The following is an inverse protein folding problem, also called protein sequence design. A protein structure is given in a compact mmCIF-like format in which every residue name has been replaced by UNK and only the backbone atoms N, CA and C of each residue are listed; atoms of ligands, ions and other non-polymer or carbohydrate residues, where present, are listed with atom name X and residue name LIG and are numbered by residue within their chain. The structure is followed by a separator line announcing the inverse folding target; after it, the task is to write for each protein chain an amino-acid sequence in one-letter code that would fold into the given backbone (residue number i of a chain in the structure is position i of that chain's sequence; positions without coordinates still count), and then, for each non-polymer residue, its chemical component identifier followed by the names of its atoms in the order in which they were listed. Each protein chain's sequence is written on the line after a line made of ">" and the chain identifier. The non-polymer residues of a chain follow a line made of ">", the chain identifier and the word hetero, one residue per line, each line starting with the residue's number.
data_IF_744002703402
#
_entry.id   IF_744002703402
#
_cell.length_a   1.000
_cell.length_b   1.000
_cell.length_c   1.000
_cell.angle_alpha   90.00
_cell.angle_beta   90.00
_cell.angle_gamma   90.00
#
_symmetry.space_group_name_H-M   'P 1'
#
loop_
_entity.id
_entity.type
_entity.pdbx_description
1 polymer ?
#
# COMPACT_ATOMS: atom_id res chain seq x y z
N UNK A 1 -28.36 21.03 -9.00
CA UNK A 1 -26.85 21.50 -9.65
C UNK A 1 -26.18 20.60 -9.03
N UNK A 2 -25.52 19.90 -9.55
CA UNK A 2 -24.47 18.71 -9.22
C UNK A 2 -23.28 19.26 -8.16
N UNK A 3 -22.85 18.26 -7.06
CA UNK A 3 -21.75 18.99 -6.29
C UNK A 3 -20.12 19.75 -7.58
N UNK A 4 -20.23 18.70 -8.80
CA UNK A 4 -19.16 19.28 -9.75
C UNK A 4 -19.49 20.72 -10.41
N UNK A 5 -21.10 20.80 -10.41
CA UNK A 5 -21.24 21.67 -11.14
C UNK A 5 -21.18 23.28 -10.35
N UNK A 6 -21.53 23.01 -9.32
CA UNK A 6 -21.08 24.33 -8.29
C UNK A 6 -19.72 24.03 -7.84
N UNK A 7 -19.02 23.34 -7.90
CA UNK A 7 -17.66 23.25 -7.62
C UNK A 7 -17.03 24.32 -8.80
N UNK A 8 -17.36 23.22 -10.29
CA UNK A 8 -16.67 24.52 -11.55
C UNK A 8 -16.99 25.82 -11.01
N UNK A 9 -18.23 26.36 -10.66
CA UNK A 9 -18.73 27.43 -10.56
C UNK A 9 -17.88 28.64 -9.63
N UNK A 10 -17.70 27.92 -8.54
CA UNK A 10 -16.78 28.77 -7.35
C UNK A 10 -15.64 28.44 -7.69
N UNK A 11 -15.13 28.06 -8.71
CA UNK A 11 -13.38 27.78 -9.20
C UNK A 11 -13.06 29.10 -10.33
N UNK A 12 -14.39 29.04 -11.24
CA UNK A 12 -14.46 30.50 -12.17
C UNK A 12 -14.52 31.39 -11.79
N UNK A 13 -14.77 31.17 -10.19
CA UNK A 13 -14.50 32.94 -10.04
C UNK A 13 -13.61 33.43 -9.17
N UNK A 14 -12.46 32.22 -8.38
CA UNK A 14 -10.98 32.59 -8.02
C UNK A 14 -11.57 31.67 -6.36
N UNK A 15 -13.17 30.90 -6.03
CA UNK A 15 -12.97 30.75 -4.91
C UNK A 15 -12.36 29.09 -5.02
N UNK A 16 -11.45 28.99 -4.05
CA UNK A 16 -10.72 27.12 -3.87
C UNK A 16 -11.83 26.52 -3.46
N UNK A 17 -12.38 25.72 -4.28
CA UNK A 17 -13.47 24.83 -3.81
C UNK A 17 -13.17 23.33 -4.12
N UNK A 18 -13.76 21.81 -4.01
CA UNK A 18 -13.29 20.49 -4.06
C UNK A 18 -14.60 19.89 -3.62
N UNK A 19 -15.11 18.57 -4.46
CA UNK A 19 -15.74 17.88 -3.38
C UNK A 19 -15.59 17.26 -2.39
N UNK A 20 -16.01 16.79 -1.44
CA UNK A 20 -15.71 16.02 -0.58
C UNK A 20 -16.00 14.80 -0.69
N UNK A 21 -15.31 13.64 -1.07
CA UNK A 21 -14.98 12.30 -1.29
C UNK A 21 -14.81 11.15 -0.04
N UNK A 22 -15.58 10.39 -0.27
CA UNK A 22 -15.33 8.82 0.45
C UNK A 22 -14.32 8.46 -0.40
N UNK A 23 -13.94 7.27 0.86
CA UNK A 23 -12.69 6.13 0.76
C UNK A 23 -12.72 5.71 -0.60
N UNK A 24 -13.74 5.26 -1.66
CA UNK A 24 -13.89 4.84 -2.74
C UNK A 24 -13.97 5.65 -3.50
N UNK A 25 -14.39 6.37 -4.34
CA UNK A 25 -13.98 7.70 -4.61
C UNK A 25 -12.49 7.86 -4.70
N UNK A 26 -11.76 8.60 -3.56
CA UNK A 26 -10.54 8.96 -3.62
C UNK A 26 -9.42 7.99 -4.47
N UNK A 27 -10.20 6.41 -4.06
CA UNK A 27 -9.11 5.66 -4.78
C UNK A 27 -9.33 5.64 -6.49
N UNK A 28 -10.52 5.53 -6.70
CA UNK A 28 -11.17 6.34 -8.11
C UNK A 28 -10.62 7.64 -8.82
N UNK A 29 -9.85 8.26 -8.20
CA UNK A 29 -9.95 9.47 -8.26
C UNK A 29 -8.93 9.78 -9.85
N UNK A 30 -9.13 9.82 -10.92
CA UNK A 30 -7.98 10.26 -12.43
C UNK A 30 -6.71 10.93 -11.02
N UNK A 31 -6.93 11.98 -10.56
CA UNK A 31 -5.11 12.67 -10.30
C UNK A 31 -4.88 11.84 -9.11
N UNK A 32 -5.08 11.12 -8.38
CA UNK A 32 -4.96 10.43 -7.60
C UNK A 32 -3.96 9.17 -8.67
N UNK A 33 -4.77 8.74 -9.40
CA UNK A 33 -4.48 7.22 -10.23
C UNK A 33 -3.13 7.71 -10.83
N UNK A 34 -2.70 9.34 -11.80
CA UNK A 34 -2.17 9.22 -12.65
C UNK A 34 -1.11 9.99 -11.60
N UNK A 35 -0.95 10.01 -10.27
CA UNK A 35 0.07 10.48 -9.54
C UNK A 35 0.80 9.24 -8.67
N UNK A 36 0.50 7.93 -9.41
CA UNK A 36 0.77 6.78 -8.52
C UNK A 36 0.50 6.15 -7.03
N UNK A 37 -0.44 7.10 -6.09
CA UNK A 37 -0.88 6.89 -4.98
C UNK A 37 -1.75 6.11 -4.82
N UNK A 38 -2.50 5.80 -5.46
CA UNK A 38 -3.63 4.25 -5.34
C UNK A 38 -2.16 3.44 -6.36
N UNK A 39 -2.21 2.32 -5.56
CA UNK A 39 -1.43 0.77 -5.94
C UNK A 39 -2.26 0.04 -5.52
N UNK A 40 -1.76 -1.36 -6.35
CA UNK A 40 -2.99 -2.84 -6.93
C UNK A 40 -1.85 -3.85 -6.68
N UNK A 41 -1.42 -3.86 -5.26
CA UNK A 41 -0.25 -4.88 -4.66
C UNK A 41 -1.23 -5.97 -4.66
N UNK A 42 -0.78 -7.35 -5.36
CA UNK A 42 -1.87 -8.79 -5.56
C UNK A 42 -0.79 -9.64 -4.00
N UNK A 43 -1.96 -9.47 -3.03
CA UNK A 43 -1.41 -10.20 -2.32
C UNK A 43 -1.86 -11.85 -2.49
N UNK A 44 -1.17 -12.88 -1.25
CA UNK A 44 -0.62 -13.99 -2.24
C UNK A 44 -2.84 -14.78 -1.73
N UNK A 45 -3.28 -14.44 -0.21
CA UNK A 45 -3.89 -14.60 0.20
C UNK A 45 -5.59 -13.87 0.05
N UNK A 46 -5.49 -12.28 -0.41
CA UNK A 46 -6.36 -11.29 -0.57
C UNK A 46 -6.80 -10.94 -1.94
N UNK A 47 -5.49 -11.42 -2.74
CA UNK A 47 -5.65 -11.04 -4.21
C UNK A 47 -5.00 -9.89 -4.71
N UNK A 48 -5.87 -8.88 -5.23
CA UNK A 48 -5.41 -7.39 -6.02
C UNK A 48 -6.21 -6.92 -5.03
N UNK A 49 -6.02 -5.56 -4.36
CA UNK A 49 -6.93 -4.86 -3.35
C UNK A 49 -5.85 -3.26 -3.84
N UNK A 50 -6.95 -2.57 -4.10
CA UNK A 50 -6.35 -0.65 -4.11
C UNK A 50 -5.81 -0.19 -2.38
N UNK A 51 -4.83 0.18 -2.80
CA UNK A 51 -4.15 0.88 -1.53
C UNK A 51 -3.72 1.99 -1.85
N UNK A 52 -3.70 3.09 -0.57
CA UNK A 52 -3.03 4.22 -0.61
C UNK A 52 -1.36 4.28 -0.60
N UNK A 53 -0.49 4.95 -1.34
CA UNK A 53 1.13 4.11 -1.17
C UNK A 53 1.76 5.52 -0.86
N UNK A 54 2.44 6.21 0.25
CA UNK A 54 2.66 7.38 0.69
C UNK A 54 1.92 8.22 0.04
N UNK A 55 2.10 9.52 0.46
CA UNK A 55 1.44 10.56 0.11
C UNK A 55 2.50 11.85 -0.91
N UNK A 56 3.91 11.65 -0.74
CA UNK A 56 5.00 12.73 -1.15
C UNK A 56 5.94 11.70 -2.45
N UNK A 57 6.33 12.30 -2.79
CA UNK A 57 7.53 11.82 -4.35
C UNK A 57 9.10 12.73 -4.11
N UNK A 58 10.13 12.38 -4.30
CA UNK A 58 11.40 13.09 -4.51
C UNK A 58 11.46 13.24 -5.76
N UNK A 59 12.21 14.48 -6.73
CA UNK A 59 12.68 14.12 -7.79
C UNK A 59 11.34 13.68 -8.67
N UNK A 60 10.33 13.94 -8.51
CA UNK A 60 9.21 12.61 -9.50
C UNK A 60 9.01 11.35 -9.10
N UNK A 61 10.13 10.92 -7.90
CA UNK A 61 9.95 9.53 -7.42
C UNK A 61 9.47 9.31 -6.48
N UNK A 62 7.90 8.70 -6.53
CA UNK A 62 7.84 8.09 -5.12
C UNK A 62 8.37 7.15 -4.58
N UNK A 63 8.67 6.72 -3.49
CA UNK A 63 9.22 4.85 -2.67
C UNK A 63 7.91 4.41 -2.88
N UNK A 64 8.83 2.87 -3.83
CA UNK A 64 7.85 2.41 -4.19
C UNK A 64 7.22 1.48 -2.91
N UNK A 65 6.01 1.12 -3.20
CA UNK A 65 5.37 -0.39 -2.00
C UNK A 65 6.51 -1.13 -2.25
N UNK A 66 6.98 -1.97 -1.30
CA UNK A 66 7.82 -3.36 -1.18
C UNK A 66 6.98 -4.57 -1.31
N UNK A 67 5.98 -4.41 -2.53
CA UNK A 67 5.23 -5.42 -2.85
C UNK A 67 3.86 -5.22 -1.57
N UNK A 68 3.34 -6.60 -2.21
CA UNK A 68 2.36 -7.10 -0.93
C UNK A 68 2.71 -7.44 0.59
N UNK A 69 1.89 -6.99 1.46
CA UNK A 69 2.35 -6.93 2.73
C UNK A 69 2.85 -8.87 2.61
N UNK A 70 3.73 -9.19 3.16
CA UNK A 70 4.15 -10.68 3.45
C UNK A 70 3.19 -11.71 4.35
N UNK A 71 3.38 -12.66 4.09
CA UNK A 71 2.78 -13.53 4.98
C UNK A 71 3.28 -13.86 6.62
N UNK A 72 2.73 -14.69 7.32
CA UNK A 72 3.00 -14.89 8.55
C UNK A 72 4.28 -15.98 7.63
N UNK A 73 5.21 -15.48 8.99
CA UNK A 73 6.51 -16.87 8.86
C UNK A 73 7.76 -16.43 7.35
N UNK A 74 7.31 -15.48 6.54
CA UNK A 74 7.58 -15.80 5.06
C UNK A 74 8.87 -15.62 5.35
N UNK A 75 9.64 -14.47 6.08
CA UNK A 75 10.87 -14.69 5.69
C UNK A 75 11.50 -15.21 7.12
N UNK A 76 11.07 -15.91 7.87
CA UNK A 76 11.66 -16.88 8.91
C UNK A 76 13.18 -17.80 8.60
N UNK A 77 12.97 -18.28 7.43
CA UNK A 77 14.36 -18.94 7.06
C UNK A 77 15.11 -17.85 6.71
N UNK A 78 14.86 -16.48 6.12
CA UNK A 78 16.10 -15.37 5.86
C UNK A 78 16.37 -14.71 6.83
N UNK A 79 15.79 -14.43 8.29
CA UNK A 79 16.27 -13.78 9.28
C UNK A 79 16.63 -14.98 10.14
N UNK A 80 16.51 -15.83 10.39
CA UNK A 80 16.56 -16.94 11.53
C UNK A 80 18.31 -17.48 10.63
N UNK A 81 18.07 -18.43 9.76
CA UNK A 81 19.35 -18.63 9.22
C UNK A 81 20.22 -17.84 8.38
N UNK A 82 19.70 -16.89 7.83
CA UNK A 82 20.92 -16.32 7.18
C UNK A 82 21.51 -15.22 7.82
N UNK A 83 20.68 -14.49 8.90
CA UNK A 83 20.87 -13.32 9.09
C UNK A 83 21.76 -13.63 10.72
N UNK A 84 20.62 -14.23 11.68
CA UNK A 84 21.19 -14.50 12.68
C UNK A 84 22.50 -16.41 12.53
N UNK A 85 22.45 -16.63 11.53
CA UNK A 85 23.27 -18.18 11.71
C UNK A 85 22.80 -19.14 12.34
N UNK A 86 21.57 -18.90 12.47
CA UNK A 86 21.08 -20.30 13.26
C UNK A 86 21.21 -21.85 12.48
N UNK A 87 21.73 -22.84 13.33
CA UNK A 87 21.91 -23.57 12.50
C UNK A 87 20.52 -24.43 12.08
N UNK A 88 20.41 -25.43 10.79
CA UNK A 88 19.27 -26.01 10.48
C UNK A 88 18.54 -27.22 11.48
N UNK A 89 19.29 -27.46 12.06
CA UNK A 89 18.73 -28.61 13.52
C UNK A 89 18.18 -27.71 14.17
N UNK A 90 18.27 -26.35 14.95
CA UNK A 90 17.72 -25.35 15.89
C UNK A 90 16.57 -24.66 14.77
N UNK A 91 16.94 -24.48 13.70
CA UNK A 91 15.42 -23.90 13.52
C UNK A 91 14.27 -25.00 13.03
N UNK A 92 14.63 -26.40 13.28
CA UNK A 92 13.75 -27.65 12.51
C UNK A 92 13.28 -27.92 14.23
N UNK A 93 13.89 -27.51 15.43
CA UNK A 93 13.45 -27.44 16.49
C UNK A 93 12.79 -26.07 16.88
N UNK A 94 12.69 -25.27 16.69
CA UNK A 94 12.19 -23.99 16.82
C UNK A 94 10.60 -23.98 15.94
N UNK A 95 10.70 -24.57 14.87
CA UNK A 95 9.27 -25.02 13.47
C UNK A 95 8.39 -25.75 14.75
N UNK A 96 9.25 -27.05 14.97
CA UNK A 96 8.25 -28.09 15.95
C UNK A 96 7.98 -27.96 16.83
N UNK A 97 8.58 -27.28 17.56
CA UNK A 97 8.12 -26.60 18.84
C UNK A 97 6.60 -25.47 18.91
N UNK A 98 6.72 -25.44 17.31
CA UNK A 98 5.41 -24.13 17.34
C UNK A 98 5.49 -22.58 17.41
N UNK A 99 7.11 -22.55 17.97
CA UNK A 99 7.74 -21.03 18.21
C UNK A 99 7.56 -20.57 17.40
N UNK A 100 8.01 -20.90 15.89
CA UNK A 100 7.94 -20.34 14.71
C UNK A 100 7.06 -21.25 13.55
N UNK A 101 6.65 -20.68 12.32
CA UNK A 101 5.96 -20.93 11.13
C UNK A 101 6.26 -21.35 10.31
#
# INVERSE_FOLDING_TARGET
>A
MDVQEVVEKLQAVGVPAGPVLDSAQVLADPHMVARGFVQLPDHPEVGPRPLGAFSWAVDGRRPGTAGSAPLMGEHNRKVIQELLQVPEQEFERLVKSGAIS
#
